data_IF_446714761262
#
_entry.id   IF_446714761262
#
_cell.length_a   1.000
_cell.length_b   1.000
_cell.length_c   1.000
_cell.angle_alpha   90.00
_cell.angle_beta   90.00
_cell.angle_gamma   90.00
#
_symmetry.space_group_name_H-M   'P 1'
#
loop_
_entity.id
_entity.type
_entity.pdbx_description
1 polymer ?
#
# COMPACT_ATOMS: atom_id res chain seq x y z
N UNK A 1 -1.70 -3.56 -13.43
CA UNK A 1 -2.41 -3.56 -11.91
C UNK A 1 -3.97 -3.34 -11.86
N UNK A 2 -4.50 -3.66 -10.80
CA UNK A 2 -5.45 -3.35 -9.97
C UNK A 2 -5.68 -1.90 -10.00
N UNK A 3 -6.38 -1.22 -10.54
CA UNK A 3 -6.51 0.29 -9.83
C UNK A 3 -7.10 0.34 -8.01
N UNK A 4 -7.75 -0.87 -8.33
CA UNK A 4 -8.22 -0.80 -6.54
C UNK A 4 -7.62 -1.48 -5.72
N UNK A 5 -6.85 -2.24 -6.31
CA UNK A 5 -5.51 -2.79 -5.34
C UNK A 5 -4.97 -2.15 -3.94
N UNK A 6 -5.75 -3.00 -2.85
CA UNK A 6 -4.93 -2.11 -1.68
C UNK A 6 -4.01 -3.02 -0.53
N UNK A 7 -3.05 -2.39 -0.03
CA UNK A 7 -1.76 -2.82 0.89
C UNK A 7 -2.31 -2.41 2.35
N UNK A 8 -2.69 -3.89 3.07
CA UNK A 8 -2.81 -3.70 4.81
C UNK A 8 -1.38 -3.84 5.29
N UNK A 9 -0.99 -3.11 6.29
CA UNK A 9 0.00 -3.16 6.86
C UNK A 9 -0.03 -3.24 8.39
N UNK A 10 -0.22 -4.34 9.36
CA UNK A 10 0.29 -4.17 10.60
C UNK A 10 1.13 -3.45 11.50
N UNK A 11 1.10 -2.45 12.12
CA UNK A 11 2.03 -2.34 13.52
C UNK A 11 1.56 -2.53 14.34
N UNK A 12 1.45 -3.44 15.02
CA UNK A 12 1.52 -3.96 16.34
C UNK A 12 1.90 -3.35 17.61
N UNK A 13 3.00 -2.84 17.49
CA UNK A 13 4.01 -2.18 18.40
C UNK A 13 3.33 -0.32 18.29
N UNK A 14 2.57 0.16 17.65
CA UNK A 14 2.49 1.57 17.31
C UNK A 14 1.23 1.90 17.85
N UNK A 15 1.07 2.38 19.04
CA UNK A 15 0.14 2.81 20.13
C UNK A 15 -0.81 4.15 19.19
N UNK A 16 -0.52 4.40 18.78
CA UNK A 16 -1.30 5.69 17.70
C UNK A 16 -1.78 5.14 16.50
N UNK A 17 -0.85 4.35 15.41
CA UNK A 17 -1.31 3.97 14.24
C UNK A 17 -1.30 2.65 14.28
N UNK A 18 -1.75 1.38 14.75
CA UNK A 18 -1.98 0.28 14.66
C UNK A 18 -1.69 -0.46 13.44
N UNK A 19 -2.47 0.10 12.52
CA UNK A 19 -2.64 -0.79 10.81
C UNK A 19 -2.77 0.87 9.96
N UNK A 20 -2.72 0.75 8.66
CA UNK A 20 -2.45 1.56 7.89
C UNK A 20 -3.12 0.84 6.74
N UNK A 21 -3.82 1.27 5.45
CA UNK A 21 -4.49 0.64 4.23
C UNK A 21 -3.99 1.92 3.45
N UNK A 22 -3.11 1.13 2.31
CA UNK A 22 -2.72 2.06 1.12
C UNK A 22 -2.85 1.66 0.00
N UNK A 23 -2.44 2.25 -0.85
CA UNK A 23 -2.32 1.92 -2.59
C UNK A 23 -1.15 2.71 -3.08
N UNK A 24 -0.65 2.56 -4.29
CA UNK A 24 0.56 3.52 -4.99
C UNK A 24 -0.42 4.43 -5.30
N UNK A 25 0.13 6.01 -5.24
CA UNK A 25 -0.24 7.08 -6.23
C UNK A 25 0.06 6.68 -7.66
N UNK A 26 -1.23 7.42 -8.38
CA UNK A 26 -1.68 7.08 -9.39
C UNK A 26 -1.78 8.60 -10.48
N UNK A 27 -0.95 8.67 -11.31
CA UNK A 27 0.10 7.97 -12.33
C UNK A 27 1.14 7.84 -11.60
N UNK A 28 1.57 8.78 -10.71
CA UNK A 28 2.87 9.25 -10.10
C UNK A 28 4.17 8.09 -9.49
N UNK A 29 3.39 7.38 -8.27
CA UNK A 29 4.17 5.74 -7.68
C UNK A 29 3.83 5.01 -8.56
N UNK A 30 2.97 4.72 -9.65
CA UNK A 30 2.55 3.27 -10.54
C UNK A 30 3.83 3.26 -11.11
N UNK A 31 3.93 4.54 -11.66
CA UNK A 31 4.95 5.09 -12.50
C UNK A 31 6.72 4.93 -12.57
N UNK A 32 6.30 4.92 -11.08
CA UNK A 32 8.00 4.76 -10.78
C UNK A 32 8.50 3.55 -10.45
N UNK A 33 7.55 2.62 -9.51
CA UNK A 33 7.74 1.47 -9.22
C UNK A 33 7.79 0.35 -10.46
N UNK A 34 6.54 0.73 -11.52
CA UNK A 34 6.33 -0.22 -13.34
C UNK A 34 7.65 -0.26 -14.02
N UNK A 35 8.55 0.97 -13.56
CA UNK A 35 9.98 1.61 -14.46
C UNK A 35 10.91 1.10 -13.96
N UNK A 36 10.82 0.93 -12.65
CA UNK A 36 11.98 0.17 -12.11
C UNK A 36 12.59 -1.28 -12.44
N UNK A 37 14.02 -1.49 -12.17
CA UNK A 37 14.52 -2.59 -13.11
C UNK A 37 15.44 -2.79 -11.45
N UNK A 38 15.57 -2.34 -10.49
CA UNK A 38 16.78 -2.48 -9.54
C UNK A 38 16.24 -4.03 -8.88
N UNK A 39 17.12 -4.48 -8.28
CA UNK A 39 16.74 -6.28 -7.82
C UNK A 39 17.32 -6.23 -6.16
N UNK A 40 16.65 -7.03 -5.37
CA UNK A 40 17.03 -6.62 -4.25
C UNK A 40 16.64 -5.37 -3.43
N UNK A 41 17.12 -4.87 -1.82
CA UNK A 41 16.75 -3.94 -1.43
C UNK A 41 17.75 -2.84 -1.71
N UNK A 42 16.90 -1.64 -2.17
CA UNK A 42 17.22 -0.27 -2.70
C UNK A 42 16.90 0.76 -2.27
N UNK A 43 16.81 1.91 -1.84
CA UNK A 43 15.65 3.12 -1.89
C UNK A 43 15.17 3.46 -3.37
N UNK A 44 14.12 4.49 -2.95
CA UNK A 44 13.05 4.94 -3.82
C UNK A 44 13.48 6.60 -3.41
N UNK A 45 13.60 7.07 -4.30
CA UNK A 45 13.43 8.66 -4.02
C UNK A 45 12.14 9.46 -4.71
N UNK A 46 11.35 10.54 -3.86
CA UNK A 46 9.95 10.95 -4.44
C UNK A 46 9.69 10.89 -5.83
N UNK A 47 8.21 10.84 -6.37
CA UNK A 47 8.02 10.92 -7.64
C UNK A 47 8.29 12.68 -8.07
N UNK A 48 8.41 13.05 -9.55
CA UNK A 48 9.12 13.51 -10.01
C UNK A 48 8.05 14.93 -9.44
N UNK A 49 6.95 14.90 -9.43
CA UNK A 49 5.92 16.05 -9.53
C UNK A 49 5.86 16.35 -7.83
N UNK A 50 6.31 15.61 -6.65
CA UNK A 50 6.65 15.76 -4.90
C UNK A 50 5.47 14.91 -4.50
N UNK A 51 5.14 14.33 -5.09
CA UNK A 51 4.15 13.17 -4.92
C UNK A 51 4.67 12.16 -3.96
N UNK A 52 3.79 11.78 -2.73
CA UNK A 52 4.43 10.31 -2.34
C UNK A 52 4.25 8.94 -3.09
N UNK A 53 5.10 7.99 -3.16
CA UNK A 53 5.07 6.55 -3.78
C UNK A 53 3.77 5.99 -3.43
N UNK A 54 3.43 6.01 -2.81
CA UNK A 54 2.22 5.43 -1.79
C UNK A 54 1.21 6.64 -0.93
N UNK A 55 0.18 6.50 -0.70
CA UNK A 55 -1.17 7.10 -0.04
C UNK A 55 -2.06 6.34 0.61
N UNK A 56 -2.65 6.91 1.47
CA UNK A 56 -3.68 6.32 2.08
C UNK A 56 -4.92 5.91 1.77
N UNK A 57 -5.65 5.24 1.23
CA UNK A 57 -6.54 4.62 0.46
C UNK A 57 -7.65 5.35 0.75
N UNK A 58 -8.83 5.97 -0.03
CA UNK A 58 -9.72 6.54 -0.30
C UNK A 58 -11.04 5.96 -0.12
N UNK A 59 -10.89 5.14 -0.61
CA UNK A 59 -11.94 4.16 -1.47
C UNK A 59 -12.33 2.70 -0.55
N UNK A 60 -11.91 2.67 0.64
CA UNK A 60 -11.99 1.48 1.44
C UNK A 60 -13.16 1.82 2.43
N UNK A 61 -14.13 0.62 2.63
CA UNK A 61 -14.73 0.75 3.65
C UNK A 61 -14.80 -0.39 4.64
N UNK A 62 -14.38 0.44 6.23
CA UNK A 62 -13.93 -0.87 7.50
C UNK A 62 -15.55 -0.94 8.11
N UNK A 63 -15.80 -2.57 7.89
CA UNK A 63 -16.95 -3.10 8.08
C UNK A 63 -16.69 -3.85 9.49
N UNK A 64 -16.84 -3.72 10.56
CA UNK A 64 -16.59 -5.04 11.73
C UNK A 64 -17.26 -6.32 11.69
N UNK A 65 -18.97 -6.17 11.19
CA UNK A 65 -19.41 -7.04 10.76
C UNK A 65 -19.56 -8.12 10.07
N UNK A 66 -18.47 -7.87 8.92
CA UNK A 66 -17.91 -8.75 7.83
C UNK A 66 -17.68 -9.99 8.15
N UNK A 67 -18.13 -11.05 7.38
CA UNK A 67 -17.78 -12.38 7.64
C UNK A 67 -16.33 -12.52 6.64
N UNK A 68 -15.00 -13.10 7.27
CA UNK A 68 -14.17 -13.27 6.69
C UNK A 68 -13.50 -14.44 6.53
N UNK A 69 -13.01 -15.07 6.14
CA UNK A 69 -12.32 -16.76 6.07
C UNK A 69 -10.82 -16.51 5.90
N UNK A 70 -9.67 -17.41 6.65
CA UNK A 70 -8.40 -17.36 6.94
C UNK A 70 -7.90 -18.64 6.55
N UNK A 71 -7.38 -18.82 5.15
CA UNK A 71 -7.03 -19.90 5.18
C UNK A 71 -5.33 -20.20 4.49
N UNK A 72 -4.99 -20.79 5.54
CA UNK A 72 -3.93 -20.81 5.70
C UNK A 72 -3.15 -22.27 4.97
N UNK A 73 -1.86 -22.18 3.86
CA UNK A 73 -1.43 -23.24 3.10
C UNK A 73 0.59 -22.89 3.27
N UNK A 74 0.74 -22.72 4.33
CA UNK A 74 1.88 -22.62 5.20
C UNK A 74 2.46 -24.46 5.14
#
# INVERSE_FOLDING_TARGET
>A
MLPEAIAIVMAPTDTSSPHGIFHLSDPAGVSVIRNCQQRGFHPHEECPDGSPIYEHCSHVYMNPKLKFDVVDLR
#
